data_IF_992566401091
#
_entry.id   IF_992566401091
#
_cell.length_a   1.000
_cell.length_b   1.000
_cell.length_c   1.000
_cell.angle_alpha   90.00
_cell.angle_beta   90.00
_cell.angle_gamma   90.00
#
_symmetry.space_group_name_H-M   'P 1'
#
loop_
_entity.id
_entity.type
_entity.pdbx_description
1 polymer ?
#
# COMPACT_ATOMS: atom_id res chain seq x y z
N UNK A 1 -20.76 -33.29 -28.47
CA UNK A 1 -22.26 -33.01 -27.77
C UNK A 1 -23.46 -32.55 -27.77
N UNK A 2 -22.84 -30.92 -28.22
CA UNK A 2 -23.73 -30.23 -28.58
C UNK A 2 -24.96 -30.36 -29.58
N UNK A 3 -24.77 -30.91 -30.62
CA UNK A 3 -25.43 -30.92 -31.34
C UNK A 3 -26.50 -32.14 -31.76
N UNK A 4 -26.51 -33.06 -30.48
CA UNK A 4 -26.95 -33.73 -30.15
C UNK A 4 -28.42 -33.88 -29.61
N UNK A 5 -28.75 -32.39 -29.00
CA UNK A 5 -29.75 -32.26 -28.65
C UNK A 5 -30.90 -31.53 -29.66
N UNK A 6 -30.15 -30.80 -30.81
CA UNK A 6 -31.05 -29.86 -31.35
C UNK A 6 -31.95 -30.62 -31.86
N UNK A 7 -33.15 -30.67 -32.15
CA UNK A 7 -34.53 -31.55 -32.76
C UNK A 7 -35.09 -32.68 -32.16
N UNK A 8 -35.33 -32.62 -31.26
CA UNK A 8 -35.88 -33.36 -30.17
C UNK A 8 -37.73 -33.20 -30.57
N UNK A 9 -38.85 -33.40 -30.81
CA UNK A 9 -40.36 -33.71 -30.53
C UNK A 9 -40.44 -34.40 -29.05
N UNK A 10 -41.69 -33.31 -28.70
CA UNK A 10 -41.97 -33.39 -27.18
C UNK A 10 -43.06 -34.27 -26.54
N UNK A 11 -43.56 -35.84 -27.75
CA UNK A 11 -43.70 -36.47 -27.64
C UNK A 11 -43.84 -36.77 -26.54
N UNK A 12 -44.70 -37.18 -25.43
CA UNK A 12 -44.74 -38.09 -24.03
C UNK A 12 -45.09 -39.57 -24.33
N UNK A 13 -43.39 -40.45 -24.17
CA UNK A 13 -43.41 -41.50 -24.28
C UNK A 13 -44.06 -42.33 -24.14
N UNK A 14 -44.76 -42.82 -25.55
CA UNK A 14 -45.71 -43.56 -25.94
C UNK A 14 -45.03 -45.42 -26.52
N UNK A 15 -44.89 -46.19 -25.64
CA UNK A 15 -43.93 -47.06 -25.95
C UNK A 15 -44.25 -47.72 -27.70
N UNK A 16 -43.28 -47.23 -28.01
CA UNK A 16 -43.14 -48.00 -29.98
C UNK A 16 -43.45 -49.30 -29.52
N UNK A 17 -44.23 -49.94 -30.77
CA UNK A 17 -43.84 -51.92 -30.68
C UNK A 17 -42.54 -51.88 -31.62
N UNK A 18 -41.88 -50.68 -31.69
CA UNK A 18 -40.27 -51.10 -33.30
C UNK A 18 -39.29 -50.66 -31.46
N UNK A 19 -38.56 -51.76 -31.40
CA UNK A 19 -37.63 -51.55 -30.80
C UNK A 19 -36.28 -51.09 -30.62
N UNK A 20 -36.48 -50.63 -32.59
CA UNK A 20 -35.31 -49.77 -33.01
C UNK A 20 -35.31 -48.53 -32.22
N UNK A 21 -36.66 -47.62 -32.50
CA UNK A 21 -37.36 -46.92 -31.89
C UNK A 21 -36.75 -46.56 -30.34
N UNK A 22 -37.24 -47.80 -30.08
CA UNK A 22 -36.68 -47.53 -28.27
C UNK A 22 -35.44 -47.24 -27.82
N UNK A 23 -34.46 -48.11 -28.42
CA UNK A 23 -33.00 -48.08 -28.21
C UNK A 23 -32.14 -47.22 -28.80
N UNK A 24 -33.00 -46.43 -29.83
CA UNK A 24 -32.51 -44.69 -29.88
C UNK A 24 -33.29 -43.82 -28.78
N UNK A 25 -33.82 -43.95 -28.39
CA UNK A 25 -34.87 -43.04 -27.35
C UNK A 25 -33.62 -43.46 -25.96
N UNK A 26 -33.44 -45.06 -25.00
CA UNK A 26 -32.93 -45.12 -24.60
C UNK A 26 -31.11 -44.42 -24.33
N UNK A 27 -30.27 -44.61 -25.34
CA UNK A 27 -29.26 -43.94 -25.81
C UNK A 27 -29.22 -42.33 -26.00
N UNK A 28 -30.32 -41.62 -26.56
CA UNK A 28 -30.36 -40.23 -26.04
C UNK A 28 -30.96 -40.02 -24.85
N UNK A 29 -31.43 -40.92 -23.97
CA UNK A 29 -32.00 -40.50 -22.45
C UNK A 29 -30.37 -40.41 -21.64
N UNK A 30 -29.45 -41.67 -21.91
CA UNK A 30 -28.46 -41.71 -21.22
C UNK A 30 -27.20 -41.15 -21.55
N UNK A 31 -27.12 -40.18 -22.72
CA UNK A 31 -26.49 -38.87 -23.59
C UNK A 31 -26.71 -38.16 -22.70
N UNK A 32 -27.98 -37.57 -22.26
CA UNK A 32 -28.27 -36.38 -22.13
C UNK A 32 -28.33 -36.73 -20.16
N UNK A 33 -28.73 -37.64 -19.75
CA UNK A 33 -28.21 -37.83 -18.33
C UNK A 33 -26.27 -37.56 -18.09
N UNK A 34 -26.03 -38.65 -18.95
CA UNK A 34 -24.15 -38.02 -18.60
C UNK A 34 -24.13 -36.54 -19.06
N UNK A 35 -24.18 -35.85 -20.30
CA UNK A 35 -23.96 -34.71 -20.46
C UNK A 35 -24.76 -33.37 -19.14
N UNK A 36 -25.87 -33.97 -18.13
CA UNK A 36 -26.28 -33.72 -16.90
C UNK A 36 -25.27 -33.60 -16.09
N UNK A 37 -24.84 -35.29 -15.91
CA UNK A 37 -23.63 -35.21 -14.93
C UNK A 37 -22.12 -34.40 -15.28
N UNK A 38 -21.88 -34.24 -15.88
CA UNK A 38 -20.82 -33.57 -16.77
C UNK A 38 -20.73 -32.07 -16.15
N UNK A 39 -21.97 -31.76 -16.51
CA UNK A 39 -22.43 -30.02 -16.66
C UNK A 39 -22.49 -29.52 -15.26
N UNK A 40 -22.96 -30.92 -14.65
CA UNK A 40 -23.12 -30.37 -12.63
C UNK A 40 -21.47 -30.43 -12.29
N UNK A 41 -20.62 -31.54 -12.68
CA UNK A 41 -19.87 -32.06 -12.30
C UNK A 41 -18.56 -31.34 -12.76
N UNK A 42 -18.53 -30.38 -13.81
CA UNK A 42 -17.38 -30.18 -14.57
C UNK A 42 -16.33 -29.32 -13.80
N UNK A 43 -15.18 -30.37 -13.93
CA UNK A 43 -13.97 -30.74 -13.23
C UNK A 43 -13.40 -29.37 -12.76
N UNK A 44 -13.22 -29.23 -11.45
CA UNK A 44 -12.73 -28.83 -10.27
C UNK A 44 -11.05 -28.62 -10.80
N UNK A 45 -10.82 -29.67 -10.81
CA UNK A 45 -9.17 -29.47 -10.77
C UNK A 45 -8.24 -28.43 -12.16
N UNK A 46 -8.92 -28.31 -13.04
CA UNK A 46 -8.05 -27.33 -13.99
C UNK A 46 -8.77 -25.68 -13.29
N UNK A 47 -9.45 -25.65 -12.61
CA UNK A 47 -9.31 -24.19 -11.80
C UNK A 47 -9.48 -24.23 -10.33
N UNK A 48 -9.10 -25.25 -9.48
CA UNK A 48 -8.46 -25.53 -7.92
C UNK A 48 -7.10 -25.90 -8.64
N UNK A 49 -6.45 -24.74 -9.01
CA UNK A 49 -5.00 -25.08 -9.37
C UNK A 49 -3.86 -24.35 -7.86
N UNK A 50 -4.95 -24.63 -6.52
CA UNK A 50 -4.67 -24.09 -5.08
C UNK A 50 -3.24 -25.02 -4.87
N UNK A 51 -3.17 -26.08 -5.29
CA UNK A 51 -1.85 -26.73 -5.16
C UNK A 51 -0.76 -27.24 -5.99
N UNK A 52 -0.56 -26.59 -7.24
CA UNK A 52 0.69 -26.87 -8.00
C UNK A 52 1.12 -25.44 -7.82
N UNK A 53 1.07 -24.09 -6.95
CA UNK A 53 1.64 -23.46 -6.82
C UNK A 53 2.26 -23.65 -5.45
N UNK A 54 2.21 -24.66 -4.81
CA UNK A 54 2.72 -24.57 -3.08
C UNK A 54 3.66 -25.46 -2.74
N UNK A 55 4.34 -26.14 -3.77
CA UNK A 55 5.52 -27.09 -3.77
C UNK A 55 6.86 -26.62 -3.57
N UNK A 56 7.24 -25.48 -3.53
CA UNK A 56 8.61 -24.83 -2.76
C UNK A 56 8.99 -23.76 -1.89
N UNK A 57 7.88 -23.21 -1.92
CA UNK A 57 8.88 -21.73 -1.15
C UNK A 57 7.76 -20.95 -0.31
N UNK A 58 7.21 -20.93 0.20
CA UNK A 58 6.25 -20.45 1.66
C UNK A 58 6.20 -21.72 2.95
N UNK A 59 7.38 -21.28 3.69
CA UNK A 59 7.53 -21.70 5.43
C UNK A 59 5.91 -20.94 5.24
N UNK A 60 5.57 -21.87 6.45
CA UNK A 60 4.01 -21.44 7.01
C UNK A 60 4.23 -19.99 7.66
N UNK A 61 3.47 -19.01 7.01
CA UNK A 61 2.95 -18.26 7.44
C UNK A 61 2.06 -17.84 8.74
N UNK A 62 2.26 -18.29 9.62
CA UNK A 62 0.79 -18.20 10.93
C UNK A 62 -0.43 -17.73 10.32
N UNK A 63 -1.13 -18.58 9.98
CA UNK A 63 -2.76 -18.52 9.48
C UNK A 63 -3.61 -18.09 10.83
N UNK A 64 -2.87 -17.60 11.78
CA UNK A 64 -3.50 -17.24 13.09
C UNK A 64 -4.30 -15.31 12.78
N UNK A 65 -4.58 -14.85 11.58
CA UNK A 65 -5.35 -13.94 11.50
C UNK A 65 -6.21 -14.29 10.43
N UNK A 66 -7.31 -14.90 10.57
CA UNK A 66 -8.82 -14.78 9.72
C UNK A 66 -9.35 -15.77 10.21
N UNK A 67 -10.11 -16.05 11.58
CA UNK A 67 -11.43 -16.55 11.45
C UNK A 67 -12.08 -16.26 13.35
N UNK A 68 -12.60 -15.18 12.65
CA UNK A 68 -13.57 -14.91 14.47
C UNK A 68 -15.00 -14.70 13.79
N UNK A 69 -16.24 -15.75 13.32
CA UNK A 69 -16.85 -16.10 12.56
C UNK A 69 -18.14 -15.43 13.85
N UNK A 70 -19.18 -15.13 12.82
CA UNK A 70 -20.96 -15.38 13.03
C UNK A 70 -21.11 -15.35 14.74
N UNK A 71 -22.25 -14.54 14.81
CA UNK A 71 -23.69 -14.80 15.47
C UNK A 71 -23.19 -15.80 16.58
N UNK A 72 -23.51 -15.55 17.82
CA UNK A 72 -24.29 -16.40 19.00
C UNK A 72 -24.50 -15.56 20.19
N UNK A 73 -26.02 -15.79 20.76
CA UNK A 73 -26.25 -15.47 21.51
C UNK A 73 -25.58 -16.15 23.31
N UNK A 74 -25.63 -15.21 23.98
CA UNK A 74 -25.46 -15.84 25.30
C UNK A 74 -23.91 -15.52 26.24
N UNK A 75 -22.90 -14.96 26.14
CA UNK A 75 -22.30 -14.91 27.95
C UNK A 75 -21.30 -13.52 28.32
N UNK A 76 -22.17 -13.15 29.58
CA UNK A 76 -22.30 -12.40 30.08
C UNK A 76 -20.39 -12.31 30.45
N UNK A 77 -20.03 -10.87 30.10
CA UNK A 77 -18.92 -10.52 30.76
C UNK A 77 -17.45 -10.06 30.32
N UNK A 78 -17.10 -9.08 28.88
CA UNK A 78 -15.99 -8.74 28.96
C UNK A 78 -16.48 -7.71 28.04
N UNK A 79 -16.85 -6.38 28.22
CA UNK A 79 -16.85 -5.19 26.99
C UNK A 79 -15.78 -4.55 26.61
N UNK A 80 -14.83 -4.64 25.55
CA UNK A 80 -14.04 -3.66 24.97
C UNK A 80 -15.41 -3.47 23.72
N UNK A 81 -15.12 -1.90 23.61
CA UNK A 81 -16.16 -1.00 22.61
C UNK A 81 -15.84 -1.71 20.91
N UNK A 82 -16.43 -2.20 20.76
CA UNK A 82 -16.89 -2.44 19.06
C UNK A 82 -16.47 -1.76 18.26
N UNK A 83 -16.39 -0.77 18.46
CA UNK A 83 -16.52 0.41 17.39
C UNK A 83 -15.70 0.79 16.51
N UNK A 84 -14.39 -0.17 16.36
CA UNK A 84 -12.96 -0.30 15.89
C UNK A 84 -13.24 -1.65 14.50
N UNK A 85 -14.10 -2.61 14.94
CA UNK A 85 -13.93 -3.84 14.37
C UNK A 85 -13.65 -4.14 13.19
N UNK A 86 -14.86 -3.43 12.49
CA UNK A 86 -14.83 -3.10 10.66
C UNK A 86 -13.91 -2.45 9.97
N UNK A 87 -13.09 -2.07 10.74
CA UNK A 87 -12.14 -0.86 9.73
C UNK A 87 -10.89 -1.93 9.58
N UNK A 88 -10.88 -2.16 8.18
CA UNK A 88 -9.60 -3.12 8.27
C UNK A 88 -8.06 -2.48 8.54
N UNK A 89 -7.07 -3.76 8.78
CA UNK A 89 -5.84 -3.15 9.91
C UNK A 89 -5.00 -2.54 8.78
N UNK A 90 -5.12 -2.21 7.65
CA UNK A 90 -4.33 -1.25 6.94
C UNK A 90 -5.15 0.18 6.95
N UNK A 91 -6.24 0.56 7.72
CA UNK A 91 -6.59 1.88 8.37
C UNK A 91 -6.57 2.30 9.36
N UNK A 92 -6.39 1.10 10.25
CA UNK A 92 -6.09 1.65 11.33
C UNK A 92 -4.24 1.69 12.28
N UNK A 93 -3.30 1.37 10.66
CA UNK A 93 -2.47 2.50 10.93
C UNK A 93 -2.68 3.79 10.39
N UNK A 94 -2.80 4.85 11.64
CA UNK A 94 -1.99 6.26 11.67
C UNK A 94 -0.53 6.13 11.04
N UNK A 95 -0.31 6.23 9.96
CA UNK A 95 0.39 7.54 8.90
C UNK A 95 2.08 7.18 9.85
N UNK A 96 2.53 6.35 9.72
CA UNK A 96 3.90 6.27 8.31
C UNK A 96 3.83 4.93 7.61
N UNK A 97 3.20 4.66 6.40
CA UNK A 97 4.18 4.09 5.72
C UNK A 97 5.65 3.08 6.14
N UNK A 98 6.08 2.00 6.83
CA UNK A 98 7.20 1.91 7.43
C UNK A 98 8.30 2.58 6.04
N UNK A 99 8.52 3.62 6.43
CA UNK A 99 9.48 4.42 5.60
C UNK A 99 10.57 3.65 5.04
N UNK A 100 10.72 3.58 3.65
CA UNK A 100 11.56 3.18 3.49
C UNK A 100 13.32 3.73 4.58
N UNK A 101 13.45 2.88 5.22
CA UNK A 101 14.83 3.49 6.17
C UNK A 101 15.80 3.88 5.09
N UNK A 102 15.77 5.39 4.90
CA UNK A 102 15.99 6.07 4.10
C UNK A 102 16.61 6.44 4.51
N UNK A 103 16.70 7.32 5.42
CA UNK A 103 16.84 7.94 6.66
C UNK A 103 17.77 7.22 7.74
N UNK A 104 18.03 5.89 7.42
CA UNK A 104 18.87 5.05 8.26
C UNK A 104 20.34 5.23 7.71
N UNK A 105 20.84 5.15 6.20
CA UNK A 105 21.97 5.53 5.84
C UNK A 105 22.71 6.48 5.71
N UNK A 106 22.31 7.99 5.26
CA UNK A 106 22.44 9.38 5.79
C UNK A 106 23.10 9.78 6.63
N UNK A 107 22.61 9.21 8.24
CA UNK A 107 23.32 9.13 9.19
C UNK A 107 25.03 8.68 9.83
N UNK A 108 24.99 7.61 8.50
CA UNK A 108 26.79 6.91 9.21
C UNK A 108 27.27 8.38 8.21
N UNK A 109 26.75 8.84 7.04
CA UNK A 109 28.14 9.46 6.21
C UNK A 109 27.96 10.93 6.88
N UNK A 110 26.59 11.34 7.64
CA UNK A 110 26.99 12.79 8.77
C UNK A 110 27.65 12.22 9.86
N UNK A 111 27.90 11.00 10.50
CA UNK A 111 28.85 10.65 11.58
C UNK A 111 29.91 10.59 11.27
N UNK A 112 30.27 10.52 9.93
CA UNK A 112 31.93 10.46 9.72
C UNK A 112 32.38 11.84 9.42
N UNK A 113 31.28 13.09 9.05
CA UNK A 113 31.93 14.73 9.00
C UNK A 113 31.55 15.37 9.77
N UNK A 114 30.46 15.07 10.73
CA UNK A 114 29.69 15.48 11.88
C UNK A 114 29.79 14.61 13.08
N UNK A 115 30.71 14.16 13.82
CA UNK A 115 30.41 13.00 14.74
C UNK A 115 29.22 13.29 15.60
N UNK A 116 29.51 14.63 16.25
CA UNK A 116 28.96 15.25 17.41
C UNK A 116 26.94 15.71 17.28
N UNK A 117 26.90 15.36 15.86
CA UNK A 117 25.73 16.01 15.43
C UNK A 117 24.41 15.13 14.83
N UNK A 118 24.08 14.16 16.33
CA UNK A 118 23.56 13.12 16.14
C UNK A 118 21.68 13.60 15.84
N UNK A 119 21.52 14.80 16.01
CA UNK A 119 19.88 14.96 15.46
C UNK A 119 19.84 15.93 14.89
N UNK A 120 20.31 16.14 13.25
CA UNK A 120 20.07 17.46 12.43
C UNK A 120 18.74 17.27 12.19
N UNK A 121 17.72 15.87 12.23
CA UNK A 121 16.57 16.06 11.75
C UNK A 121 15.67 16.86 13.09
N UNK A 122 15.72 17.04 14.36
CA UNK A 122 15.23 17.47 15.19
C UNK A 122 14.69 18.48 15.31
N UNK A 123 13.84 18.82 15.81
CA UNK A 123 13.55 20.15 15.60
C UNK A 123 13.87 21.27 16.72
N UNK A 124 15.30 22.24 16.61
CA UNK A 124 15.77 22.96 17.43
C UNK A 124 14.46 23.42 18.67
N UNK A 125 13.32 23.64 18.62
CA UNK A 125 12.44 23.91 19.39
C UNK A 125 12.43 22.50 20.31
N UNK A 126 12.35 21.62 19.73
CA UNK A 126 12.22 20.03 20.76
C UNK A 126 13.44 19.91 21.64
N UNK A 127 14.36 20.88 21.49
CA UNK A 127 15.65 21.11 22.68
C UNK A 127 15.49 22.61 22.91
N UNK A 128 14.47 22.83 23.36
CA UNK A 128 14.80 23.86 23.92
C UNK A 128 14.94 23.78 25.62
N UNK A 129 15.55 24.63 26.73
CA UNK A 129 15.74 23.93 27.96
C UNK A 129 14.44 24.48 28.36
N UNK A 130 14.84 24.78 29.91
CA UNK A 130 13.59 25.14 31.11
C UNK A 130 13.72 26.56 30.67
N UNK A 131 15.22 27.80 30.53
CA UNK A 131 14.51 28.38 30.48
C UNK A 131 14.48 29.40 29.45
N UNK A 132 13.81 28.51 28.05
CA UNK A 132 13.16 28.70 26.80
C UNK A 132 14.42 29.25 26.13
N UNK A 133 16.03 28.51 26.27
CA UNK A 133 16.84 29.47 25.63
C UNK A 133 17.57 27.95 24.99
N UNK A 134 17.58 28.29 22.96
CA UNK A 134 17.61 27.09 22.34
C UNK A 134 19.32 27.30 22.87
N UNK A 135 20.03 26.08 22.49
CA UNK A 135 21.70 25.76 22.76
C UNK A 135 21.81 24.93 21.37
N UNK A 136 23.29 25.38 20.73
CA UNK A 136 23.68 24.16 19.76
C UNK A 136 24.04 23.10 20.35
N UNK A 137 23.61 22.03 19.79
CA UNK A 137 23.68 20.98 19.80
C UNK A 137 25.23 19.96 19.85
N UNK A 138 26.10 20.69 19.12
CA UNK A 138 27.73 20.46 19.12
C UNK A 138 27.91 21.12 20.34
N UNK A 139 28.57 20.13 21.67
CA UNK A 139 29.60 20.37 22.07
C UNK A 139 30.78 21.51 22.08
N UNK A 140 31.35 21.54 20.65
CA UNK A 140 32.26 22.65 20.45
C UNK A 140 31.78 23.87 20.20
N UNK A 141 30.56 23.85 20.27
CA UNK A 141 29.92 25.16 19.77
C UNK A 141 28.71 25.59 21.21
N UNK A 142 29.47 26.92 21.34
CA UNK A 142 28.54 27.53 22.84
C UNK A 142 27.67 28.46 22.10
N UNK A 143 27.30 28.39 20.77
CA UNK A 143 26.03 29.70 20.81
C UNK A 143 24.53 29.28 20.99
N UNK A 144 24.26 30.19 21.54
CA UNK A 144 22.71 30.09 22.45
C UNK A 144 21.88 30.73 21.33
N UNK A 145 20.42 30.68 21.64
CA UNK A 145 19.47 31.97 21.08
C UNK A 145 18.46 32.08 21.91
N UNK A 146 18.68 33.12 22.65
CA UNK A 146 17.88 33.71 23.28
C UNK A 146 16.18 33.96 22.66
N UNK A 147 15.14 33.50 22.35
CA UNK A 147 13.88 34.18 21.62
C UNK A 147 13.24 35.02 22.26
N UNK A 148 13.90 35.60 23.68
CA UNK A 148 13.29 36.45 24.15
C UNK A 148 14.12 38.31 24.56
N UNK A 149 15.73 37.76 23.73
CA UNK A 149 16.84 38.59 23.59
C UNK A 149 17.28 38.34 22.59
N UNK A 150 16.88 38.33 21.46
CA UNK A 150 17.48 38.94 20.00
C UNK A 150 18.61 39.47 19.53
N UNK A 151 19.85 39.04 19.52
CA UNK A 151 20.39 39.58 18.65
C UNK A 151 20.30 40.29 17.41
N UNK A 152 20.98 41.73 17.08
CA UNK A 152 21.02 42.23 15.74
C UNK A 152 20.96 41.56 14.75
N UNK A 153 21.87 40.24 14.07
CA UNK A 153 21.44 39.77 13.75
C UNK A 153 20.20 38.52 12.68
N UNK A 154 19.97 38.12 14.38
CA UNK A 154 18.77 36.80 14.58
C UNK A 154 17.43 37.62 13.68
N UNK A 155 17.51 39.23 14.41
CA UNK A 155 16.16 40.44 14.11
C UNK A 155 16.31 40.11 12.40
N UNK A 156 17.78 40.83 11.80
CA UNK A 156 17.99 40.91 10.82
C UNK A 156 17.32 39.45 9.95
N UNK A 157 17.58 38.60 10.24
CA UNK A 157 16.87 37.31 9.62
C UNK A 157 15.70 36.87 9.50
N UNK A 158 15.17 36.96 10.91
CA UNK A 158 13.57 37.26 10.78
C UNK A 158 12.62 38.24 10.30
N UNK A 159 13.08 39.28 9.71
CA UNK A 159 13.03 40.39 8.67
C UNK A 159 12.98 39.69 7.29
N UNK A 160 13.93 38.92 7.14
CA UNK A 160 14.33 38.67 5.66
C UNK A 160 13.02 37.11 5.71
N UNK A 161 13.00 35.98 6.37
CA UNK A 161 11.89 34.98 6.39
C UNK A 161 10.93 35.54 6.19
N UNK A 162 9.87 36.81 7.10
CA UNK A 162 8.62 36.95 6.93
C UNK A 162 8.58 38.32 6.45
N UNK A 163 7.28 38.31 5.05
CA UNK A 163 7.49 39.64 4.69
C UNK A 163 6.83 40.82 5.34
N UNK A 164 7.03 40.64 6.77
CA UNK A 164 6.73 41.85 7.77
C UNK A 164 7.09 41.45 9.07
N UNK A 165 7.41 42.80 10.15
CA UNK A 165 7.82 42.74 11.30
C UNK A 165 6.67 42.03 12.46
N UNK A 166 5.51 41.62 11.87
CA UNK A 166 4.29 40.76 12.80
C UNK A 166 4.84 39.62 13.38
N UNK A 167 6.37 39.20 13.61
CA UNK A 167 6.77 38.35 14.70
C UNK A 167 7.84 38.88 15.61
N UNK A 168 8.27 40.51 15.35
CA UNK A 168 9.07 41.22 16.56
C UNK A 168 8.63 42.16 17.30
N UNK A 169 8.65 41.39 18.49
CA UNK A 169 8.44 42.83 19.47
C UNK A 169 9.14 43.28 20.40
N UNK A 170 9.19 44.88 20.29
CA UNK A 170 10.15 45.57 20.80
C UNK A 170 9.49 46.06 21.97
N UNK A 171 10.37 46.09 23.11
CA UNK A 171 10.04 46.21 24.78
C UNK A 171 11.27 47.40 25.04
N UNK A 172 10.68 48.79 24.98
CA UNK A 172 11.12 49.19 25.96
C UNK A 172 11.15 49.52 27.01
N UNK A 173 12.47 49.31 28.28
CA UNK A 173 12.54 49.75 29.41
C UNK A 173 13.36 50.83 29.53
N UNK A 174 13.53 51.38 30.96
CA UNK A 174 13.81 52.44 30.54
C UNK A 174 15.84 52.92 30.52
N UNK A 175 16.40 51.51 30.44
CA UNK A 175 17.59 51.27 30.20
C UNK A 175 18.20 50.52 28.82
N UNK A 176 17.38 49.74 28.65
CA UNK A 176 17.62 49.08 27.04
C UNK A 176 15.76 48.43 26.21
N UNK A 177 16.39 48.67 24.65
CA UNK A 177 15.32 48.21 24.17
C UNK A 177 16.00 46.65 23.52
N UNK A 178 15.18 46.26 24.53
CA UNK A 178 15.51 44.61 24.20
C UNK A 178 14.00 43.78 23.12
N UNK A 179 14.53 42.93 22.06
CA UNK A 179 13.76 42.58 20.57
C UNK A 179 12.92 41.12 20.99
N UNK A 180 11.92 40.47 21.21
CA UNK A 180 11.74 39.35 21.25
C UNK A 180 10.84 39.17 20.38
N UNK A 181 10.64 37.47 20.80
CA UNK A 181 9.72 36.65 19.42
C UNK A 181 8.20 36.92 20.14
N UNK A 182 7.48 37.44 19.19
CA UNK A 182 5.79 37.34 19.37
C UNK A 182 5.18 36.32 20.11
N UNK A 183 4.97 35.95 21.32
CA UNK A 183 4.56 34.87 21.96
C UNK A 183 3.20 34.69 21.63
N UNK A 184 2.26 35.59 20.77
CA UNK A 184 0.90 35.75 20.25
C UNK A 184 0.48 34.60 20.06
N UNK A 185 0.54 33.56 19.07
CA UNK A 185 0.61 32.18 18.01
C UNK A 185 1.92 31.65 18.85
N UNK A 186 1.72 30.89 19.79
CA UNK A 186 3.13 29.76 20.59
C UNK A 186 3.38 28.91 19.31
N UNK A 187 2.74 28.49 18.33
CA UNK A 187 3.19 27.52 17.11
C UNK A 187 3.94 28.25 16.68
N UNK A 188 3.66 29.52 15.96
CA UNK A 188 4.43 30.44 14.73
C UNK A 188 6.04 30.66 15.48
N UNK A 189 5.54 30.67 16.74
CA UNK A 189 6.85 31.07 17.60
C UNK A 189 7.81 30.15 17.58
N UNK A 190 7.47 29.01 17.99
CA UNK A 190 8.08 27.51 18.15
C UNK A 190 8.80 27.48 16.79
N UNK A 191 8.33 27.78 15.72
CA UNK A 191 8.91 27.53 14.41
C UNK A 191 9.95 28.78 14.18
N UNK A 192 9.55 29.57 14.84
CA UNK A 192 10.73 31.16 14.13
C UNK A 192 12.12 30.78 15.25
N UNK A 193 11.96 30.08 16.03
CA UNK A 193 12.52 29.05 17.26
C UNK A 193 14.15 28.00 16.22
N UNK A 194 12.77 27.40 15.44
CA UNK A 194 13.12 25.97 14.83
C UNK A 194 14.24 27.13 13.18
N UNK A 195 13.81 27.81 12.80
CA UNK A 195 13.97 28.36 12.09
C UNK A 195 16.07 29.15 11.66
N UNK A 196 15.26 29.83 13.20
CA UNK A 196 17.08 30.46 13.48
C UNK A 196 18.00 29.40 13.99
N UNK A 197 17.50 28.27 14.83
CA UNK A 197 18.12 27.06 15.08
C UNK A 197 18.95 26.84 13.78
N UNK A 198 18.01 26.18 12.74
CA UNK A 198 18.76 25.91 11.77
C UNK A 198 19.31 26.32 10.79
N UNK A 199 19.27 28.23 11.07
CA UNK A 199 19.93 28.86 9.78
C UNK A 199 21.42 29.20 10.62
N UNK A 200 21.58 28.80 12.08
CA UNK A 200 22.73 28.52 13.04
C UNK A 200 23.83 27.39 12.47
N UNK A 201 22.56 26.53 12.29
CA UNK A 201 23.23 25.18 11.95
C UNK A 201 23.41 25.14 10.25
N UNK A 202 22.67 25.57 9.76
CA UNK A 202 23.44 26.26 8.24
C UNK A 202 24.65 26.59 8.17
N UNK A 203 24.36 27.85 8.80
CA UNK A 203 26.04 28.40 8.44
C UNK A 203 27.47 28.25 9.18
N UNK A 204 26.71 28.20 10.10
CA UNK A 204 28.18 27.87 11.13
C UNK A 204 28.55 26.58 10.82
N UNK A 205 28.01 25.34 10.59
CA UNK A 205 28.30 24.11 11.16
C UNK A 205 28.31 23.07 9.70
N UNK A 206 27.38 23.48 8.48
CA UNK A 206 26.96 23.02 7.39
C UNK A 206 27.66 23.62 6.29
N UNK A 207 27.62 24.60 6.35
CA UNK A 207 28.35 25.31 4.99
C UNK A 207 29.61 24.99 5.47
N UNK A 208 30.24 25.01 6.05
CA UNK A 208 32.12 25.05 6.22
C UNK A 208 32.15 23.46 5.62
N UNK A 209 31.32 22.60 5.99
CA UNK A 209 31.44 21.22 5.38
C UNK A 209 30.61 20.79 3.90
N UNK A 210 30.07 21.92 3.45
CA UNK A 210 29.45 22.25 1.96
C UNK A 210 28.33 21.36 1.81
N UNK A 211 27.32 21.35 2.94
CA UNK A 211 26.08 20.42 3.28
C UNK A 211 25.09 22.05 3.24
N UNK A 212 24.21 21.80 2.12
CA UNK A 212 23.03 23.19 2.31
C UNK A 212 22.08 22.37 3.01
N UNK A 213 21.16 23.11 3.62
CA UNK A 213 20.12 22.84 4.64
C UNK A 213 19.16 23.63 4.37
N UNK A 214 18.01 22.63 3.79
CA UNK A 214 16.84 23.90 3.60
C UNK A 214 15.59 23.18 4.73
N UNK A 215 15.50 24.40 5.23
CA UNK A 215 13.93 24.01 6.24
C UNK A 215 12.88 24.35 5.77
N UNK A 216 11.59 24.08 6.32
CA UNK A 216 10.03 25.10 5.99
C UNK A 216 10.14 26.50 6.90
N UNK A 217 9.40 27.47 5.57
CA UNK A 217 9.02 28.46 6.06
C UNK A 217 8.46 28.30 7.52
N UNK A 218 8.73 29.40 8.55
CA UNK A 218 8.15 29.25 9.59
C UNK A 218 7.04 29.93 9.58
N UNK A 219 6.09 30.65 8.68
CA UNK A 219 5.22 31.15 8.28
C UNK A 219 3.56 30.30 8.73
N UNK A 220 4.25 28.97 7.58
CA UNK A 220 3.59 27.96 7.19
C UNK A 220 3.69 26.77 8.38
N UNK A 221 2.61 25.69 8.25
CA UNK A 221 2.67 24.89 9.18
C UNK A 221 3.70 23.50 8.52
N UNK A 222 4.23 23.47 9.55
CA UNK A 222 5.33 21.59 8.65
C UNK A 222 4.39 21.08 8.03
N UNK A 223 5.07 20.40 7.06
CA UNK A 223 4.10 19.64 6.04
C UNK A 223 5.60 18.60 6.11
N UNK A 224 6.48 18.92 6.34
CA UNK A 224 7.80 18.17 5.68
C UNK A 224 9.13 18.64 6.80
N UNK A 225 9.59 17.63 6.94
CA UNK A 225 10.96 17.85 7.94
C UNK A 225 12.48 18.16 7.11
N UNK A 226 13.19 19.20 8.01
CA UNK A 226 13.88 20.09 6.80
C UNK A 226 14.67 18.84 5.89
N UNK A 227 15.71 19.06 4.96
CA UNK A 227 15.98 18.68 3.91
C UNK A 227 17.70 19.07 3.53
N UNK A 228 18.63 18.07 3.45
CA UNK A 228 20.15 18.39 3.26
C UNK A 228 20.27 17.46 2.02
N UNK A 229 21.79 18.11 1.61
CA UNK A 229 21.86 18.04 0.12
C UNK A 229 23.61 18.66 -0.07
N UNK A 230 24.13 17.90 -0.57
CA UNK A 230 25.51 18.67 -0.74
C UNK A 230 25.68 19.27 -1.72
N UNK A 231 26.79 20.72 -1.45
CA UNK A 231 26.36 21.17 -2.62
C UNK A 231 27.49 21.08 -3.56
N UNK A 232 26.96 20.77 -5.09
CA UNK A 232 27.48 20.31 -6.29
C UNK A 232 28.56 20.99 -6.42
N UNK A 233 29.02 22.17 -6.08
CA UNK A 233 30.42 23.03 -6.01
C UNK A 233 31.00 22.28 -5.80
N UNK A 234 31.65 21.56 -4.34
CA UNK A 234 32.43 21.36 -3.33
C UNK A 234 32.56 19.51 -4.04
N UNK A 235 31.35 19.06 -4.34
CA UNK A 235 31.80 17.46 -4.91
C UNK A 235 32.33 17.48 -6.88
N UNK A 236 32.49 18.22 -6.93
CA UNK A 236 33.14 18.70 -8.16
C UNK A 236 34.63 18.82 -7.92
N UNK A 237 35.17 19.05 -7.16
CA UNK A 237 36.98 19.60 -6.30
C UNK A 237 37.46 18.24 -5.87
N UNK A 238 38.16 18.27 -6.87
CA UNK A 238 39.37 17.30 -6.22
C UNK A 238 39.62 16.79 -4.70
N UNK A 239 38.90 17.78 -4.34
CA UNK A 239 39.28 17.66 -2.27
C UNK A 239 38.12 16.40 -1.88
N UNK A 240 37.13 16.64 -2.79
CA UNK A 240 35.68 15.85 -2.41
C UNK A 240 35.78 14.35 -3.18
N UNK A 241 37.01 13.89 -3.71
CA UNK A 241 36.74 12.84 -4.61
C UNK A 241 35.95 11.85 -3.91
N UNK A 242 36.60 11.24 -2.35
CA UNK A 242 36.05 9.88 -1.90
C UNK A 242 35.01 10.42 -1.53
N UNK A 243 34.32 11.57 -0.74
CA UNK A 243 33.00 11.79 -0.24
C UNK A 243 32.03 11.93 -1.57
N UNK A 244 32.41 12.56 -2.61
CA UNK A 244 31.90 11.99 -4.00
C UNK A 244 31.67 10.77 -4.45
N UNK A 245 32.61 9.73 -4.11
CA UNK A 245 32.42 8.21 -4.26
C UNK A 245 31.10 8.08 -3.55
N UNK A 246 31.76 7.92 -2.03
CA UNK A 246 30.65 7.23 -1.39
C UNK A 246 28.97 8.00 -1.60
N UNK A 247 29.04 9.58 -1.77
CA UNK A 247 27.80 9.80 -2.15
C UNK A 247 27.28 9.01 -3.25
N UNK A 248 27.63 9.07 -4.37
CA UNK A 248 27.51 8.29 -5.53
C UNK A 248 27.48 6.98 -5.47
N UNK A 249 27.97 6.37 -4.34
CA UNK A 249 27.85 4.53 -3.78
C UNK A 249 26.38 4.52 -3.28
N UNK A 250 25.87 5.53 -2.34
CA UNK A 250 25.05 5.68 -1.64
C UNK A 250 23.61 5.57 -2.44
N UNK A 251 23.82 6.84 -3.56
CA UNK A 251 22.72 6.75 -4.44
C UNK A 251 22.40 5.54 -5.39
N UNK A 252 23.17 5.03 -5.40
CA UNK A 252 23.23 3.72 -6.40
C UNK A 252 22.74 2.83 -5.86
N UNK A 253 23.11 2.29 -4.34
CA UNK A 253 22.06 1.49 -3.34
C UNK A 253 20.78 1.69 -2.95
N UNK A 254 20.29 3.10 -2.89
CA UNK A 254 19.34 3.37 -2.63
C UNK A 254 18.47 3.20 -4.07
N UNK A 255 19.05 3.67 -5.04
CA UNK A 255 18.51 3.46 -6.45
C UNK A 255 17.97 2.21 -6.65
N UNK A 256 18.74 1.45 -6.65
CA UNK A 256 18.51 -0.09 -6.56
C UNK A 256 17.71 -1.05 -5.31
N UNK A 257 17.81 -0.22 -4.11
CA UNK A 257 16.83 -0.40 -2.93
C UNK A 257 15.49 0.00 -3.61
N UNK A 258 15.07 1.21 -3.80
CA UNK A 258 13.75 1.83 -4.51
C UNK A 258 13.47 1.12 -5.49
N UNK A 259 14.15 0.54 -6.21
CA UNK A 259 13.80 -0.29 -7.50
C UNK A 259 13.43 -1.76 -6.51
N UNK A 260 13.66 -2.18 -6.22
CA UNK A 260 13.43 -3.56 -5.30
C UNK A 260 12.68 -3.52 -4.45
N UNK A 261 12.06 -2.52 -3.72
CA UNK A 261 11.04 -2.23 -2.89
C UNK A 261 9.80 -1.95 -3.88
N UNK A 262 9.70 -1.27 -5.21
CA UNK A 262 8.68 -1.20 -6.13
C UNK A 262 8.38 -2.34 -6.51
N UNK A 263 9.27 -2.89 -7.09
CA UNK A 263 8.96 -4.62 -7.65
C UNK A 263 8.27 -4.84 -6.52
N UNK A 264 8.52 -5.13 -5.09
CA UNK A 264 7.89 -6.07 -4.29
C UNK A 264 6.62 -5.18 -3.54
N UNK A 265 6.39 -3.83 -4.07
CA UNK A 265 5.01 -3.61 -3.73
C UNK A 265 4.23 -3.62 -4.99
N UNK A 266 4.33 -3.91 -6.18
CA UNK A 266 3.45 -4.20 -7.63
C UNK A 266 2.73 -5.78 -7.25
N UNK A 267 4.42 -6.37 -7.25
CA UNK A 267 3.78 -7.95 -6.95
C UNK A 267 3.19 -8.02 -5.55
N UNK A 268 3.13 -7.37 -4.92
CA UNK A 268 1.75 -8.17 -3.18
C UNK A 268 0.82 -7.31 -4.07
N UNK A 269 0.67 -6.07 -4.44
CA UNK A 269 -0.86 -5.71 -4.99
C UNK A 269 -1.13 -6.56 -6.26
N UNK A 270 -0.31 -7.23 -7.01
CA UNK A 270 -0.42 -7.91 -8.01
C UNK A 270 -1.37 -9.18 -6.91
N UNK A 271 -0.71 -9.72 -6.03
CA UNK A 271 -1.25 -11.21 -5.44
C UNK A 271 -2.44 -10.73 -4.76
N UNK A 272 -2.39 -9.82 -4.44
CA UNK A 272 -3.88 -8.88 -3.63
C UNK A 272 -5.23 -9.25 -4.58
N UNK A 273 -4.92 -8.77 -5.96
CA UNK A 273 -5.96 -8.21 -7.23
C UNK A 273 -6.04 -9.72 -7.83
N UNK A 274 -4.76 -10.84 -7.61
CA UNK A 274 -5.17 -12.22 -7.88
C UNK A 274 -6.11 -12.86 -7.48
N UNK A 275 -6.14 -12.53 -5.79
CA UNK A 275 -6.84 -13.37 -4.66
C UNK A 275 -8.07 -12.57 -4.73
N UNK A 276 -8.37 -11.65 -4.87
CA UNK A 276 -9.98 -11.10 -5.08
C UNK A 276 -10.52 -11.56 -6.02
N UNK A 277 -9.80 -11.30 -7.57
CA UNK A 277 -10.37 -11.90 -8.66
C UNK A 277 -10.89 -13.51 -8.59
N UNK A 278 -10.23 -14.44 -7.81
CA UNK A 278 -10.10 -15.58 -7.67
C UNK A 278 -11.32 -15.76 -6.57
N UNK A 279 -11.56 -15.36 -5.37
CA UNK A 279 -12.55 -15.19 -4.32
C UNK A 279 -13.85 -15.26 -5.19
N UNK A 280 -13.83 -13.93 -6.03
CA UNK A 280 -15.15 -13.92 -6.43
C UNK A 280 -15.73 -14.40 -7.88
N UNK A 281 -14.90 -14.97 -8.84
CA UNK A 281 -14.84 -16.15 -9.73
C UNK A 281 -15.57 -17.41 -8.97
N UNK A 282 -15.20 -17.54 -7.83
CA UNK A 282 -15.28 -19.21 -6.71
C UNK A 282 -16.98 -18.90 -6.37
N UNK A 283 -16.61 -17.72 -5.95
CA UNK A 283 -18.35 -16.82 -5.40
C UNK A 283 -19.29 -17.50 -6.59
N UNK A 284 -19.18 -16.68 -7.72
CA UNK A 284 -20.13 -16.96 -8.97
C UNK A 284 -20.24 -18.15 -9.66
N UNK A 285 -18.67 -18.64 -9.44
CA UNK A 285 -19.10 -20.27 -10.09
C UNK A 285 -20.05 -20.99 -9.00
N UNK A 286 -20.17 -21.11 -7.31
CA UNK A 286 -21.17 -21.79 -6.37
C UNK A 286 -22.51 -21.36 -6.65
N UNK A 287 -22.07 -20.14 -7.00
CA UNK A 287 -24.14 -19.36 -7.32
C UNK A 287 -24.87 -19.67 -8.58
N UNK A 288 -23.68 -20.30 -9.83
CA UNK A 288 -24.12 -20.74 -11.04
C UNK A 288 -24.83 -22.29 -10.84
N UNK A 289 -23.62 -22.63 -9.93
CA UNK A 289 -23.84 -24.45 -9.44
C UNK A 289 -25.15 -24.76 -8.96
N UNK A 290 -25.39 -23.71 -7.57
CA UNK A 290 -26.70 -24.03 -7.05
C UNK A 290 -27.53 -23.42 -7.78
N UNK A 291 -27.79 -22.55 -8.93
CA UNK A 291 -28.85 -21.34 -9.50
C UNK A 291 -29.24 -23.01 -10.25
N UNK A 292 -28.36 -23.99 -11.15
CA UNK A 292 -28.62 -25.45 -11.98
C UNK A 292 -29.27 -26.34 -11.20
N UNK A 293 -28.65 -26.28 -9.89
CA UNK A 293 -29.26 -27.54 -8.76
C UNK A 293 -30.59 -26.81 -9.16
N UNK A 294 -31.33 -26.14 -8.40
CA UNK A 294 -32.30 -25.70 -7.99
C UNK A 294 -33.16 -25.52 -9.50
N UNK A 295 -32.57 -25.18 -10.52
CA UNK A 295 -33.32 -25.48 -11.30
C UNK A 295 -33.97 -26.53 -12.06
N UNK A 296 -33.45 -28.04 -12.01
CA UNK A 296 -32.96 -29.16 -12.03
C UNK A 296 -34.30 -29.84 -10.78
N UNK A 297 -33.93 -29.12 -9.93
CA UNK A 297 -35.01 -30.10 -8.51
C UNK A 297 -36.38 -29.40 -8.96
N UNK A 298 -36.36 -27.89 -9.29
CA UNK A 298 -37.88 -27.04 -9.67
C UNK A 298 -38.14 -28.03 -10.64
N UNK A 299 -37.85 -28.29 -11.81
CA UNK A 299 -38.05 -28.81 -13.29
C UNK A 299 -38.72 -30.03 -13.08
N UNK A 300 -37.88 -31.25 -11.98
CA UNK A 300 -38.14 -32.77 -11.50
C UNK A 300 -39.47 -32.41 -10.76
N UNK A 301 -39.78 -31.42 -10.06
CA UNK A 301 -41.29 -31.31 -9.47
C UNK A 301 -42.18 -30.99 -9.91
N UNK A 302 -42.19 -30.04 -11.45
CA UNK A 302 -43.00 -30.16 -12.37
C UNK A 302 -42.73 -31.16 -13.06
N UNK A 303 -42.38 -32.62 -12.85
CA UNK A 303 -42.66 -33.74 -13.58
C UNK A 303 -42.30 -33.55 -15.22
N UNK A 304 -41.07 -32.94 -14.89
CA UNK A 304 -40.07 -32.66 -16.53
C UNK A 304 -39.70 -33.63 -16.55
N UNK A 305 -39.62 -34.32 -18.12
CA UNK A 305 -38.84 -35.19 -18.24
C UNK A 305 -37.31 -35.22 -18.81
N UNK A 306 -36.22 -35.81 -18.43
CA UNK A 306 -34.90 -35.79 -18.50
C UNK A 306 -34.39 -34.63 -19.63
N UNK A 307 -34.98 -35.06 -20.71
CA UNK A 307 -34.65 -33.80 -21.81
C UNK A 307 -34.93 -33.12 -22.19
N UNK A 308 -35.76 -32.28 -21.39
CA UNK A 308 -36.14 -30.81 -21.27
C UNK A 308 -35.43 -30.30 -19.95
N UNK A 309 -35.08 -30.79 -19.33
CA UNK A 309 -34.10 -30.56 -17.98
C UNK A 309 -32.74 -29.98 -18.43
N UNK A 310 -32.46 -31.14 -19.62
CA UNK A 310 -30.78 -30.72 -19.85
C UNK A 310 -30.30 -29.61 -20.99
N UNK A 311 -31.83 -29.83 -21.55
CA UNK A 311 -32.06 -28.16 -22.90
C UNK A 311 -32.81 -26.99 -21.96
N UNK A 312 -33.14 -26.91 -20.80
CA UNK A 312 -33.32 -25.94 -19.50
C UNK A 312 -31.45 -25.67 -18.96
N UNK A 313 -31.29 -26.84 -18.45
CA UNK A 313 -29.73 -26.48 -17.94
C UNK A 313 -28.71 -25.99 -18.90
N UNK A 314 -28.75 -26.40 -20.09
CA UNK A 314 -27.76 -25.77 -21.31
C UNK A 314 -28.06 -24.60 -21.56
N UNK A 315 -29.45 -23.62 -21.90
CA UNK A 315 -29.89 -22.98 -22.04
C UNK A 315 -29.24 -21.87 -20.79
N UNK A 316 -29.65 -22.02 -19.56
CA UNK A 316 -28.87 -21.43 -17.93
C UNK A 316 -27.34 -20.88 -18.45
N UNK A 317 -26.41 -22.36 -18.60
CA UNK A 317 -24.96 -22.57 -18.99
C UNK A 317 -25.13 -21.60 -19.98
N UNK A 318 -25.40 -21.73 -21.45
CA UNK A 318 -25.26 -20.19 -22.15
C UNK A 318 -25.69 -18.84 -21.74
N UNK A 319 -26.32 -19.18 -21.00
CA UNK A 319 -26.95 -17.17 -20.38
C UNK A 319 -25.99 -17.08 -19.41
N UNK A 320 -25.24 -17.92 -18.65
CA UNK A 320 -23.94 -17.76 -17.90
C UNK A 320 -22.44 -17.43 -18.42
N UNK A 321 -22.31 -17.90 -19.53
CA UNK A 321 -21.38 -17.40 -20.77
C UNK A 321 -21.45 -15.99 -21.05
N UNK A 322 -22.61 -15.18 -21.12
CA UNK A 322 -22.74 -13.64 -21.21
C UNK A 322 -22.80 -13.21 -19.37
N UNK A 323 -22.69 -13.71 -18.87
CA UNK A 323 -22.49 -12.79 -17.46
C UNK A 323 -21.62 -11.79 -17.40
N UNK A 324 -21.90 -10.59 -17.38
CA UNK A 324 -20.78 -9.33 -17.51
C UNK A 324 -20.38 -9.15 -16.41
N UNK A 325 -20.61 -9.66 -15.26
CA UNK A 325 -19.54 -9.72 -13.73
C UNK A 325 -18.52 -10.74 -13.99
N UNK A 326 -18.64 -11.81 -14.46
CA UNK A 326 -17.42 -12.72 -14.90
C UNK A 326 -17.16 -12.85 -15.63
N UNK A 327 -17.22 -11.92 -16.88
CA UNK A 327 -16.42 -11.40 -18.02
C UNK A 327 -15.50 -10.17 -16.92
N UNK A 328 -16.03 -9.60 -16.14
CA UNK A 328 -15.33 -8.08 -15.99
C UNK A 328 -13.98 -9.04 -14.80
N UNK A 329 -14.44 -10.09 -13.50
CA UNK A 329 -13.34 -10.96 -13.04
C UNK A 329 -12.80 -11.70 -13.77
N UNK A 330 -12.89 -12.12 -14.69
CA UNK A 330 -12.00 -12.81 -15.63
C UNK A 330 -10.93 -11.53 -16.24
N UNK A 331 -11.12 -10.49 -16.80
CA UNK A 331 -10.31 -9.28 -17.36
C UNK A 331 -9.59 -9.04 -15.71
N UNK A 332 -10.31 -8.76 -15.01
CA UNK A 332 -8.91 -8.70 -13.73
C UNK A 332 -8.19 -9.07 -13.41
N UNK A 333 -8.64 -10.55 -13.19
CA UNK A 333 -7.65 -11.80 -13.28
C UNK A 333 -6.51 -11.89 -14.03
N UNK A 334 -6.67 -11.37 -15.59
CA UNK A 334 -5.80 -11.60 -16.61
C UNK A 334 -5.30 -10.55 -16.09
N UNK A 335 -5.65 -9.06 -16.38
CA UNK A 335 -4.78 -8.10 -15.77
C UNK A 335 -3.56 -8.09 -14.72
N UNK A 336 -3.87 -8.59 -13.36
CA UNK A 336 -3.07 -8.68 -12.29
C UNK A 336 -2.02 -9.85 -13.10
N UNK A 337 -2.28 -10.68 -13.43
CA UNK A 337 -1.38 -11.84 -13.96
C UNK A 337 -0.03 -11.30 -14.91
N UNK A 338 -0.97 -10.67 -15.98
CA UNK A 338 0.27 -9.65 -16.23
C UNK A 338 1.05 -8.74 -15.47
N UNK A 339 0.43 -8.01 -14.83
CA UNK A 339 1.46 -7.34 -14.03
C UNK A 339 2.25 -7.63 -13.32
N UNK A 340 1.94 -9.17 -13.09
CA UNK A 340 2.66 -10.66 -12.05
C UNK A 340 4.03 -10.61 -12.63
N UNK A 341 3.75 -10.98 -14.06
CA UNK A 341 4.57 -11.22 -15.14
C UNK A 341 5.63 -10.47 -15.28
N UNK A 342 5.13 -8.95 -15.16
CA UNK A 342 5.74 -8.02 -16.32
C UNK A 342 6.83 -7.36 -14.55
N UNK A 343 6.43 -7.37 -13.45
CA UNK A 343 6.92 -7.07 -12.75
C UNK A 343 8.14 -8.22 -11.99
N UNK A 344 7.71 -9.30 -12.10
CA UNK A 344 9.07 -10.31 -12.14
C UNK A 344 9.83 -10.55 -13.03
N UNK A 345 9.90 -10.17 -14.15
CA UNK A 345 10.48 -9.59 -15.06
C UNK A 345 11.60 -8.53 -14.84
N UNK A 346 11.28 -7.53 -14.59
CA UNK A 346 12.03 -6.77 -13.82
C UNK A 346 12.65 -6.85 -12.54
N UNK A 347 11.80 -7.51 -11.55
CA UNK A 347 12.83 -8.22 -9.93
C UNK A 347 14.03 -8.46 -10.59
N UNK A 348 13.94 -9.75 -11.63
CA UNK A 348 15.02 -10.35 -12.32
C UNK A 348 15.83 -9.57 -12.70
N UNK A 349 15.81 -8.85 -13.45
CA UNK A 349 16.72 -7.83 -14.18
C UNK A 349 17.74 -6.90 -13.42
N UNK A 350 16.77 -6.22 -12.25
CA UNK A 350 17.56 -5.38 -11.08
C UNK A 350 18.38 -6.26 -10.23
N UNK A 351 17.65 -7.90 -10.35
CA UNK A 351 18.83 -8.34 -9.12
C UNK A 351 19.76 -9.02 -9.79
N UNK A 352 19.96 -9.27 -11.43
CA UNK A 352 21.01 -9.72 -11.79
C UNK A 352 21.81 -8.85 -11.91
N UNK A 353 21.65 -7.54 -12.49
CA UNK A 353 22.51 -6.42 -12.08
C UNK A 353 23.37 -5.96 -11.10
N UNK A 354 23.34 -6.52 -9.84
CA UNK A 354 23.79 -6.51 -8.63
C UNK A 354 24.93 -7.58 -8.75
#
# INVERSE_FOLDING_TARGET
MLRALEGLPLRSYSPSADPAVEEEAHFRVFIAANALYAWLDYDPARWTDYTSDTESQLALTDSGRSTGSSLSSNARGSRLPVEQSHIPGFLRRTILPRRLDLDAELPSLHSYLLPNLTALCLRPSDALWEDGVWHCPLETCNACIDPLDLAPSHQQFILSLAGGSAMLVQERSNYAVTTSLSRTNPWRFLRHVDALGWEHLKVTHLNPVHIELWYPDPSSPYRHAPGFWWMPTWLADATGSDVRMAVEQADTQFKTRLRIWKARKALAWAKQGLHRARVHLTQLRHGAMQAREDLVQDMITAGRGVVDISLAVLARVRAEEGDEERAYWVGQRNYYQEIRREWLVQRREWMGAI
#
